data_IF_333423140902
#
_entry.id   IF_333423140902
#
_cell.length_a   1.000
_cell.length_b   1.000
_cell.length_c   1.000
_cell.angle_alpha   90.00
_cell.angle_beta   90.00
_cell.angle_gamma   90.00
#
_symmetry.space_group_name_H-M   'P 1'
#
loop_
_entity.id
_entity.type
_entity.pdbx_description
1 polymer ?
#
# COMPACT_ATOMS: atom_id res chain seq x y z
N UNK A 1 -20.11 -1.99 -10.22
CA UNK A 1 -19.51 -2.12 -10.74
C UNK A 1 -17.73 -1.63 -10.19
N UNK A 2 -16.80 -2.28 -10.14
CA UNK A 2 -16.06 -2.13 -9.15
C UNK A 2 -14.56 -1.37 -9.78
N UNK A 3 -14.18 -0.78 -9.52
CA UNK A 3 -12.72 -0.19 -10.23
C UNK A 3 -11.61 -0.33 -9.58
N UNK A 4 -10.20 -0.81 -10.00
CA UNK A 4 -9.03 -1.07 -9.37
C UNK A 4 -8.84 0.53 -8.44
N UNK A 5 -7.91 -0.11 -7.36
CA UNK A 5 -7.97 1.34 -6.27
C UNK A 5 -6.73 2.18 -6.56
N UNK A 6 -5.96 1.55 -7.34
CA UNK A 6 -4.89 2.22 -8.05
C UNK A 6 -5.07 2.73 -9.15
N UNK A 7 -6.35 2.96 -9.81
CA UNK A 7 -6.54 3.69 -11.09
C UNK A 7 -6.40 5.22 -11.17
N UNK A 8 -5.56 6.00 -12.25
CA UNK A 8 -5.23 7.28 -12.08
C UNK A 8 -6.58 8.19 -12.09
N UNK A 9 -7.62 7.56 -13.27
CA UNK A 9 -8.43 8.00 -13.60
C UNK A 9 -9.86 8.29 -12.39
N UNK A 10 -9.42 7.62 -11.49
CA UNK A 10 -10.84 7.15 -9.94
C UNK A 10 -9.87 7.77 -8.61
N UNK A 11 -8.57 8.44 -8.71
CA UNK A 11 -8.34 8.76 -7.64
C UNK A 11 -9.13 10.22 -6.94
N UNK A 12 -9.25 10.62 -5.76
CA UNK A 12 -10.06 11.32 -5.24
C UNK A 12 -8.86 12.87 -5.17
N UNK A 13 -9.68 13.92 -5.42
CA UNK A 13 -8.68 14.59 -5.36
C UNK A 13 -8.42 15.39 -4.55
N UNK A 14 -7.40 16.12 -3.63
CA UNK A 14 -7.39 16.72 -2.31
C UNK A 14 -8.23 17.74 -2.58
N UNK A 15 -9.30 17.80 -1.50
CA UNK A 15 -10.10 18.48 -0.83
C UNK A 15 -8.95 20.11 0.11
N UNK A 16 -9.50 21.57 -0.17
CA UNK A 16 -9.19 22.20 0.75
C UNK A 16 -9.62 22.44 1.96
N UNK A 17 -8.82 22.26 3.37
CA UNK A 17 -9.15 22.74 4.17
C UNK A 17 -10.43 24.67 4.77
N UNK A 18 -11.17 23.71 4.71
CA UNK A 18 -12.01 25.19 4.64
C UNK A 18 -11.59 26.24 6.46
N UNK A 19 -11.10 25.55 6.80
CA UNK A 19 -10.34 26.45 8.10
C UNK A 19 -9.10 27.12 8.16
N UNK A 20 -8.84 28.30 8.25
CA UNK A 20 -7.83 29.33 8.43
C UNK A 20 -6.60 28.57 9.29
N UNK A 21 -5.42 28.76 8.31
CA UNK A 21 -4.59 27.79 9.37
C UNK A 21 -4.67 26.17 9.62
N UNK A 22 -5.22 25.98 9.31
CA UNK A 22 -5.26 24.50 9.21
C UNK A 22 -4.25 24.15 8.45
N UNK A 23 -3.25 23.25 8.57
CA UNK A 23 -2.22 22.66 8.16
C UNK A 23 -2.76 20.93 7.71
N UNK A 24 -2.90 20.70 6.32
CA UNK A 24 -2.96 19.65 5.57
C UNK A 24 -2.11 18.40 6.18
N UNK A 25 -2.50 17.30 6.61
CA UNK A 25 -1.13 16.20 6.87
C UNK A 25 -0.80 15.70 5.53
N UNK A 26 0.77 15.43 5.60
CA UNK A 26 1.21 15.14 4.25
C UNK A 26 0.76 13.45 4.23
N UNK A 27 -0.34 13.40 3.54
CA UNK A 27 -0.48 11.99 2.95
C UNK A 27 0.53 11.39 1.90
N UNK A 28 1.05 10.56 2.48
CA UNK A 28 1.68 9.52 1.39
C UNK A 28 0.30 8.83 0.52
N UNK A 29 0.50 9.43 -0.96
CA UNK A 29 -0.52 8.25 -1.56
C UNK A 29 -0.06 7.03 -2.46
N UNK A 30 -0.41 6.33 -2.63
CA UNK A 30 -0.25 4.97 -3.04
C UNK A 30 0.23 6.12 -5.18
N UNK A 31 0.96 4.77 -5.61
CA UNK A 31 1.30 5.12 -6.86
C UNK A 31 -0.15 4.38 -7.24
N UNK A 32 -0.63 5.79 -8.57
CA UNK A 32 -1.28 5.28 -9.35
C UNK A 32 -1.43 5.28 -10.91
N UNK A 33 -1.93 4.44 -11.90
CA UNK A 33 -1.36 3.86 -12.76
C UNK A 33 -2.85 3.79 -14.05
N UNK A 34 -2.48 4.19 -15.33
CA UNK A 34 -3.50 3.85 -16.21
C UNK A 34 -3.73 2.85 -16.53
N UNK A 35 -4.30 1.87 -15.41
CA UNK A 35 -4.34 0.16 -15.30
C UNK A 35 -5.76 -0.36 -16.09
N UNK A 36 -6.43 0.44 -15.98
CA UNK A 36 -7.82 0.49 -16.87
C UNK A 36 -8.61 -0.94 -16.21
N UNK A 37 -8.22 -1.06 -14.77
CA UNK A 37 -9.02 -2.05 -13.74
C UNK A 37 -10.09 -2.43 -13.71
N UNK A 38 -10.95 -3.29 -13.82
CA UNK A 38 -12.13 -3.07 -13.19
C UNK A 38 -12.34 -4.65 -12.88
N UNK A 39 -13.52 -4.59 -11.93
CA UNK A 39 -14.46 -5.95 -11.74
C UNK A 39 -15.77 -5.50 -11.53
N UNK A 40 -16.60 -6.97 -12.17
CA UNK A 40 -17.63 -7.14 -12.19
C UNK A 40 -18.52 -8.41 -12.23
N UNK A 41 -19.29 -8.68 -10.69
CA UNK A 41 -19.81 -8.88 -10.36
C UNK A 41 -21.34 -8.93 -10.96
N UNK A 42 -22.23 -10.38 -11.56
CA UNK A 42 -23.45 -10.35 -11.95
C UNK A 42 -24.25 -11.56 -10.92
N UNK A 43 -25.36 -11.56 -10.19
CA UNK A 43 -25.94 -12.22 -9.42
C UNK A 43 -27.09 -12.50 -10.23
N UNK A 44 -27.64 -13.81 -10.18
CA UNK A 44 -29.02 -14.31 -11.29
C UNK A 44 -29.62 -14.85 -10.06
N UNK A 45 -30.91 -14.48 -9.59
CA UNK A 45 -31.71 -14.62 -8.69
C UNK A 45 -32.13 -15.96 -8.84
N UNK A 46 -32.50 -16.68 -9.93
CA UNK A 46 -32.84 -17.92 -10.48
C UNK A 46 -31.60 -19.19 -10.74
N UNK A 47 -30.56 -18.53 -10.45
CA UNK A 47 -29.57 -19.71 -10.40
C UNK A 47 -28.42 -19.29 -9.01
N UNK A 48 -28.21 -20.30 -8.54
CA UNK A 48 -26.50 -20.17 -7.62
C UNK A 48 -25.28 -20.25 -8.24
N UNK A 49 -25.40 -19.50 -9.25
CA UNK A 49 -24.51 -19.25 -10.19
C UNK A 49 -24.32 -17.96 -10.15
N UNK A 50 -22.45 -17.47 -9.57
CA UNK A 50 -22.50 -15.92 -9.71
C UNK A 50 -21.33 -16.11 -11.18
N UNK A 51 -21.73 -14.31 -11.91
CA UNK A 51 -20.08 -14.36 -13.07
C UNK A 51 -19.48 -13.33 -12.91
N UNK A 52 -18.06 -13.44 -12.39
CA UNK A 52 -17.22 -12.80 -11.77
C UNK A 52 -16.79 -12.31 -13.47
N UNK A 53 -16.54 -10.95 -13.94
CA UNK A 53 -15.29 -10.69 -15.01
C UNK A 53 -14.68 -9.76 -14.50
N UNK A 54 -13.32 -9.89 -14.43
CA UNK A 54 -11.94 -9.38 -14.36
C UNK A 54 -10.97 -8.57 -15.27
N UNK A 55 -11.04 -7.21 -15.02
CA UNK A 55 -9.79 -7.04 -16.14
C UNK A 55 -9.01 -6.38 -15.45
N UNK A 56 -7.78 -6.22 -16.21
CA UNK A 56 -6.60 -4.69 -15.91
C UNK A 56 -5.72 -5.18 -17.13
N UNK A 57 -5.20 -4.23 -17.58
CA UNK A 57 -4.19 -3.74 -18.88
C UNK A 57 -2.43 -3.38 -18.96
N UNK A 58 -2.47 -2.61 -17.62
CA UNK A 58 -1.11 -2.80 -17.45
C UNK A 58 -0.43 -3.06 -16.38
N UNK A 59 0.37 -3.95 -15.72
CA UNK A 59 0.50 -4.34 -14.26
C UNK A 59 0.85 -2.94 -13.43
N UNK A 60 0.67 -3.16 -11.94
CA UNK A 60 1.24 -2.11 -10.91
C UNK A 60 2.78 -2.26 -10.52
N UNK A 61 2.89 -2.07 -9.82
CA UNK A 61 4.49 -2.35 -9.34
C UNK A 61 4.18 -2.92 -8.22
N UNK A 62 5.37 -4.08 -8.20
CA UNK A 62 4.87 -5.47 -7.15
C UNK A 62 4.77 -4.92 -5.83
N UNK A 63 3.97 -5.45 -4.73
CA UNK A 63 3.79 -4.83 -3.46
C UNK A 63 5.04 -5.24 -3.19
N UNK A 64 6.05 -4.68 -2.85
CA UNK A 64 7.22 -4.92 -1.72
C UNK A 64 6.82 -5.25 -0.42
N UNK A 65 7.68 -6.33 0.29
CA UNK A 65 7.51 -6.96 1.57
C UNK A 65 7.66 -5.85 2.43
N UNK A 66 6.72 -4.63 2.93
CA UNK A 66 6.61 -3.89 4.62
C UNK A 66 6.42 -4.81 5.55
N UNK A 67 6.88 -6.03 5.60
CA UNK A 67 6.68 -6.56 7.42
C UNK A 67 7.75 -6.25 8.40
N UNK A 68 7.61 -6.09 9.23
CA UNK A 68 8.55 -5.31 10.17
C UNK A 68 9.36 -6.40 10.53
N UNK A 69 10.51 -6.14 10.91
CA UNK A 69 11.65 -7.13 11.52
C UNK A 69 11.19 -7.81 12.45
N UNK A 70 11.84 -8.95 12.80
CA UNK A 70 10.96 -9.06 14.20
C UNK A 70 11.33 -9.01 15.43
N UNK A 71 12.68 -8.32 15.48
CA UNK A 71 13.74 -7.46 16.33
C UNK A 71 12.71 -6.13 16.82
N UNK A 72 12.08 -5.46 15.86
CA UNK A 72 11.24 -4.39 15.99
C UNK A 72 10.19 -4.71 16.38
N UNK A 73 9.78 -5.84 16.06
CA UNK A 73 7.88 -6.48 16.97
C UNK A 73 8.26 -6.41 18.06
N UNK A 74 9.03 -7.46 18.80
CA UNK A 74 9.59 -7.74 19.82
C UNK A 74 9.81 -6.31 20.79
N UNK A 75 10.58 -5.11 20.10
CA UNK A 75 10.76 -3.81 20.88
C UNK A 75 9.57 -3.26 21.26
N UNK A 76 8.50 -3.27 20.51
CA UNK A 76 7.25 -2.71 20.54
C UNK A 76 6.57 -2.99 21.67
N UNK A 77 5.92 -4.98 21.07
CA UNK A 77 5.98 -5.51 22.77
C UNK A 77 6.47 -5.53 24.43
N UNK A 78 7.54 -5.24 24.15
CA UNK A 78 8.46 -4.79 25.31
C UNK A 78 8.30 -3.07 26.10
N UNK A 79 8.15 -1.99 25.13
CA UNK A 79 7.63 -0.96 25.43
C UNK A 79 6.10 -0.44 24.90
N UNK A 80 5.46 -0.98 25.97
CA UNK A 80 3.77 -0.38 25.48
C UNK A 80 3.87 1.14 25.61
N UNK A 81 4.61 1.83 26.49
CA UNK A 81 4.37 3.00 27.22
C UNK A 81 5.17 4.26 26.12
N UNK A 82 5.68 3.62 25.16
CA UNK A 82 6.36 4.24 24.10
C UNK A 82 5.56 4.62 23.17
N UNK A 83 5.39 6.06 22.87
CA UNK A 83 4.34 6.12 21.84
C UNK A 83 5.56 6.41 20.03
N UNK A 84 4.20 6.41 19.22
CA UNK A 84 4.54 5.74 17.82
C UNK A 84 5.92 6.63 17.53
N UNK A 85 6.20 7.90 17.62
CA UNK A 85 7.38 8.66 17.65
C UNK A 85 8.53 8.20 18.35
N UNK A 86 8.05 8.10 19.49
CA UNK A 86 9.61 7.50 20.59
C UNK A 86 9.98 5.97 19.67
N UNK A 87 9.21 4.67 19.23
CA UNK A 87 9.46 3.69 18.84
C UNK A 87 10.37 4.30 17.53
N UNK A 88 9.70 5.33 16.16
CA UNK A 88 10.33 5.42 14.82
C UNK A 88 11.99 5.77 15.29
N UNK A 89 11.84 6.95 16.48
CA UNK A 89 12.88 7.15 16.93
C UNK A 89 14.01 6.42 17.40
N UNK A 90 14.05 5.52 17.85
CA UNK A 90 15.02 4.57 18.17
C UNK A 90 16.00 3.57 17.59
N UNK A 91 17.17 3.47 17.59
CA UNK A 91 18.44 3.13 17.21
C UNK A 91 17.69 1.57 16.77
N UNK A 92 16.91 0.81 17.00
CA UNK A 92 16.07 -0.36 16.81
C UNK A 92 15.40 -0.43 15.50
N UNK A 93 14.99 0.32 15.42
CA UNK A 93 13.67 1.09 14.02
C UNK A 93 14.65 1.65 13.12
N UNK A 94 15.60 2.34 13.28
CA UNK A 94 16.00 2.98 11.81
C UNK A 94 16.91 2.67 11.21
N UNK A 95 17.65 1.25 11.55
CA UNK A 95 18.46 0.60 10.23
C UNK A 95 17.66 -0.33 10.00
N UNK A 96 16.15 -0.58 10.84
CA UNK A 96 15.59 -2.19 10.12
C UNK A 96 15.13 -2.65 9.02
N UNK A 97 15.39 -1.63 8.27
CA UNK A 97 15.17 -1.68 6.51
C UNK A 97 16.65 -1.50 5.97
N UNK A 98 17.58 -1.74 6.22
CA UNK A 98 18.82 -1.55 5.16
C UNK A 98 18.52 -2.90 4.33
N UNK A 99 18.66 -2.43 2.94
CA UNK A 99 18.27 -3.72 1.32
C UNK A 99 18.83 -4.52 1.90
N UNK A 100 18.47 -5.98 1.55
CA UNK A 100 18.77 -7.01 0.54
C UNK A 100 19.57 -6.85 -0.17
N UNK A 101 21.02 -7.19 -0.58
CA UNK A 101 22.33 -6.85 -1.32
C UNK A 101 21.63 -6.98 -2.75
N UNK A 102 22.05 -6.09 -3.81
CA UNK A 102 21.20 -6.13 -4.83
C UNK A 102 21.85 -7.51 -5.39
N UNK A 103 20.76 -8.29 -5.90
CA UNK A 103 21.32 -9.76 -6.76
C UNK A 103 22.07 -9.28 -7.37
N UNK A 104 23.59 -10.05 -7.73
CA UNK A 104 24.53 -9.61 -8.22
C UNK A 104 24.09 -10.19 -9.53
N UNK A 105 24.25 -9.18 -10.88
CA UNK A 105 24.31 -9.64 -12.16
C UNK A 105 25.34 -10.24 -12.45
N UNK A 106 25.06 -11.66 -12.52
CA UNK A 106 26.68 -12.60 -12.81
C UNK A 106 25.94 -13.48 -13.43
N UNK A 107 26.02 -13.33 -14.79
CA UNK A 107 26.49 -14.43 -15.97
C UNK A 107 25.90 -15.60 -16.12
N UNK A 108 25.73 -15.69 -17.54
CA UNK A 108 25.71 -17.09 -18.17
C UNK A 108 25.62 -18.45 -18.18
N UNK A 109 24.85 -18.92 -18.82
CA UNK A 109 25.40 -19.68 -19.63
C UNK A 109 24.59 -20.13 -20.40
#
# INVERSE_FOLDING_TARGET
MYHCAQNQKRQHKPEKSEHEGAKHRDKIAMDSFDCHGWLHITLDNSDNIVLVKISHRDDHIPYWCIDVPAHVTEFVRQNPKLTPDQVCNSEHVKYANTDPDPVSSGMKS
#
